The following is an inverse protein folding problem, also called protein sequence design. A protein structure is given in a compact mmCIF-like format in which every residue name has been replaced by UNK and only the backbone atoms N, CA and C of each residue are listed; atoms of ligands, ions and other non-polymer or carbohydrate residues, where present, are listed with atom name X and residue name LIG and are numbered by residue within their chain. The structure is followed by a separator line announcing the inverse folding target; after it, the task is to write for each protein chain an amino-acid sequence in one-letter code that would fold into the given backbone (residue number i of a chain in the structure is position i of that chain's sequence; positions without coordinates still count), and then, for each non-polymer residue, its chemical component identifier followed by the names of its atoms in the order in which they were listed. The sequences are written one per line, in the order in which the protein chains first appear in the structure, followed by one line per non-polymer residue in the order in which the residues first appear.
data_IF_302209247211
#
_entry.id   IF_302209247211
#
_cell.length_a   1.000
_cell.length_b   1.000
_cell.length_c   1.000
_cell.angle_alpha   90.00
_cell.angle_beta   90.00
_cell.angle_gamma   90.00
#
_symmetry.space_group_name_H-M   'P 1'
#
loop_
_entity.id
_entity.type
_entity.pdbx_description
1 polymer ?
#
# COMPACT_ATOMS: atom_id res chain seq x y z
N UNK A 1 63.71 -16.45 67.56
CA UNK A 1 62.66 -15.79 67.09
C UNK A 1 62.14 -15.11 65.71
N UNK A 2 61.79 -16.47 65.09
CA UNK A 2 61.32 -15.85 63.56
C UNK A 2 59.88 -15.48 63.22
N UNK A 3 59.90 -13.94 63.01
CA UNK A 3 58.42 -13.29 62.83
C UNK A 3 57.87 -13.33 61.53
N UNK A 4 57.44 -14.34 61.48
CA UNK A 4 56.35 -14.40 59.69
C UNK A 4 55.33 -13.29 59.65
N UNK A 5 55.70 -12.43 58.87
CA UNK A 5 54.57 -11.19 57.93
C UNK A 5 53.65 -11.99 57.15
N UNK A 6 52.93 -11.98 57.51
CA UNK A 6 51.83 -12.21 56.37
C UNK A 6 50.94 -11.35 55.41
N UNK A 7 51.10 -11.31 54.57
CA UNK A 7 50.94 -10.16 53.47
C UNK A 7 49.43 -10.61 52.92
N UNK A 8 48.08 -10.07 53.44
CA UNK A 8 46.52 -10.01 52.91
C UNK A 8 46.89 -8.95 51.82
N UNK A 9 46.89 -9.91 50.22
CA UNK A 9 46.54 -9.60 49.26
C UNK A 9 44.83 -9.40 49.01
N UNK A 10 44.08 -8.12 49.43
CA UNK A 10 42.72 -7.86 49.08
C UNK A 10 42.76 -7.82 47.30
N UNK A 11 41.53 -8.94 46.94
CA UNK A 11 41.79 -9.03 45.51
C UNK A 11 40.30 -8.62 45.42
N UNK A 12 40.15 -6.83 45.11
CA UNK A 12 39.07 -6.28 44.36
C UNK A 12 38.28 -6.82 43.33
N UNK A 13 37.54 -7.45 43.61
CA UNK A 13 36.73 -7.50 42.01
C UNK A 13 35.98 -6.60 41.21
N UNK A 14 36.23 -6.06 40.56
CA UNK A 14 35.58 -5.75 39.60
C UNK A 14 34.49 -6.29 38.58
N UNK A 15 33.24 -5.81 39.51
CA UNK A 15 31.73 -6.90 39.06
C UNK A 15 31.57 -5.15 37.88
N UNK A 16 32.33 -6.28 36.65
CA UNK A 16 31.35 -5.53 35.54
C UNK A 16 30.03 -5.43 35.17
N UNK A 17 29.35 -5.06 35.27
CA UNK A 17 27.58 -5.30 35.42
C UNK A 17 27.67 -5.08 33.65
N UNK A 18 26.73 -6.53 33.28
CA UNK A 18 26.73 -6.08 32.41
C UNK A 18 25.38 -5.66 32.11
N UNK A 19 25.68 -4.21 30.55
CA UNK A 19 24.62 -3.53 30.34
C UNK A 19 24.12 -4.61 29.52
N UNK A 20 22.26 -4.80 29.61
CA UNK A 20 21.33 -5.66 28.91
C UNK A 20 22.06 -5.70 27.16
N UNK A 21 22.22 -5.34 26.50
CA UNK A 21 22.23 -5.45 25.51
C UNK A 21 20.85 -5.73 24.54
N UNK A 22 20.20 -4.01 24.55
CA UNK A 22 18.89 -3.84 24.06
C UNK A 22 18.71 -4.94 22.90
N UNK A 23 17.97 -5.80 22.62
CA UNK A 23 17.86 -6.73 21.85
C UNK A 23 17.60 -5.97 20.70
N UNK A 24 18.00 -5.77 19.40
CA UNK A 24 17.83 -5.40 18.36
C UNK A 24 16.08 -5.20 17.87
N UNK A 25 15.17 -4.57 17.57
CA UNK A 25 13.88 -4.87 17.17
C UNK A 25 13.85 -4.79 15.61
N UNK A 26 12.98 -5.90 15.55
CA UNK A 26 12.49 -6.46 13.84
C UNK A 26 11.08 -5.46 13.45
N UNK A 27 11.17 -5.15 12.39
CA UNK A 27 10.47 -4.51 12.03
C UNK A 27 9.95 -4.84 10.38
N UNK A 28 8.50 -5.68 10.50
CA UNK A 28 8.02 -6.36 9.13
C UNK A 28 7.45 -4.94 8.75
N UNK A 29 8.02 -4.71 7.52
CA UNK A 29 7.30 -3.64 6.43
C UNK A 29 7.00 -4.26 5.02
N UNK A 30 5.89 -4.39 4.93
CA UNK A 30 4.91 -4.60 3.61
C UNK A 30 4.99 -3.72 2.64
N UNK A 31 5.17 -4.19 1.21
CA UNK A 31 5.21 -3.35 0.22
C UNK A 31 4.41 -4.04 -1.26
N UNK A 32 3.89 -3.18 -2.51
CA UNK A 32 3.79 -4.22 -3.92
C UNK A 32 4.70 -3.61 -4.61
N UNK A 33 5.50 -4.00 -5.49
CA UNK A 33 6.17 -3.98 -6.53
C UNK A 33 5.25 -3.22 -7.61
N UNK A 34 4.72 -2.05 -7.25
CA UNK A 34 3.45 -1.25 -7.68
C UNK A 34 4.18 0.30 -7.89
N UNK A 35 4.20 0.91 -8.58
CA UNK A 35 4.15 2.07 -8.71
C UNK A 35 3.18 3.16 -7.82
N UNK A 36 2.25 2.40 -7.40
CA UNK A 36 1.30 3.52 -6.35
C UNK A 36 1.81 2.98 -4.88
N UNK A 37 3.01 2.22 -4.87
CA UNK A 37 3.94 2.69 -3.50
C UNK A 37 5.76 3.14 -3.83
N UNK A 38 5.65 4.36 -4.52
CA UNK A 38 7.11 4.75 -5.13
C UNK A 38 7.73 4.52 -3.66
N UNK A 39 7.51 5.59 -2.39
CA UNK A 39 8.54 5.33 -1.50
C UNK A 39 9.12 4.21 -1.15
N UNK A 40 8.16 3.25 -0.81
CA UNK A 40 8.40 1.77 -0.39
C UNK A 40 9.65 1.46 -1.97
N UNK A 41 9.39 1.26 -2.92
CA UNK A 41 10.15 0.84 -3.97
C UNK A 41 11.58 1.97 -3.90
N UNK A 42 11.61 3.18 -3.66
CA UNK A 42 12.71 4.12 -3.88
C UNK A 42 13.70 3.53 -2.27
N UNK A 43 12.95 3.63 -1.12
CA UNK A 43 13.52 3.80 -0.03
C UNK A 43 13.97 2.72 0.26
N UNK A 44 13.55 1.53 -0.23
CA UNK A 44 14.18 -0.10 -0.01
C UNK A 44 15.75 -0.10 -1.07
N UNK A 45 15.22 0.74 -2.38
CA UNK A 45 16.29 0.42 -3.48
C UNK A 45 17.76 0.84 -2.84
N UNK A 46 17.39 2.37 -1.81
CA UNK A 46 18.17 3.19 -1.46
C UNK A 46 18.70 3.08 -0.10
N UNK A 47 18.31 2.08 0.67
CA UNK A 47 18.45 1.94 2.14
C UNK A 47 17.81 2.78 2.74
N UNK A 48 17.21 3.91 2.62
CA UNK A 48 16.67 5.04 3.21
C UNK A 48 16.01 4.89 4.31
N UNK A 49 15.32 3.62 4.33
CA UNK A 49 14.35 3.49 5.97
C UNK A 49 15.42 2.80 6.82
N UNK A 50 16.33 2.11 6.51
CA UNK A 50 17.55 1.56 7.21
C UNK A 50 18.20 2.90 7.84
N UNK A 51 18.91 3.51 6.75
CA UNK A 51 19.40 4.71 7.45
C UNK A 51 18.77 5.30 8.49
N UNK A 52 17.09 6.07 8.24
CA UNK A 52 16.70 6.40 9.08
C UNK A 52 16.20 5.88 10.20
N UNK A 53 15.90 4.69 10.59
CA UNK A 53 15.91 3.57 11.70
C UNK A 53 16.88 3.23 12.48
N UNK A 54 17.88 3.63 12.07
CA UNK A 54 19.51 3.13 12.61
C UNK A 54 19.26 1.86 12.94
N UNK A 55 21.18 1.31 13.31
CA UNK A 55 21.68 0.11 13.49
C UNK A 55 20.37 -0.98 14.65
N UNK A 56 20.08 0.05 15.17
CA UNK A 56 19.29 -0.64 16.72
C UNK A 56 18.05 -1.51 16.08
N UNK A 57 17.16 -1.26 15.20
CA UNK A 57 16.28 -1.65 14.48
C UNK A 57 16.36 -2.48 12.73
N UNK A 58 16.00 -3.58 12.59
CA UNK A 58 16.26 -4.64 11.55
C UNK A 58 14.77 -4.34 10.68
N UNK A 59 15.06 -3.50 9.56
CA UNK A 59 13.94 -4.04 8.78
C UNK A 59 13.82 -5.31 7.85
N UNK A 60 12.55 -6.08 7.66
CA UNK A 60 12.09 -7.24 7.19
C UNK A 60 10.82 -7.22 6.19
N UNK A 61 12.30 -6.96 4.75
CA UNK A 61 10.75 -6.28 3.53
C UNK A 61 9.53 -8.01 3.38
N UNK A 62 8.90 -7.41 3.19
CA UNK A 62 7.66 -8.42 2.85
C UNK A 62 7.33 -7.80 1.29
N UNK A 63 6.62 -8.81 0.29
CA UNK A 63 6.39 -8.32 -0.96
C UNK A 63 4.69 -8.82 -0.98
N UNK A 64 4.05 -8.32 -1.86
CA UNK A 64 2.61 -8.90 -1.52
C UNK A 64 2.04 -8.44 -3.26
N UNK A 65 1.22 -9.62 -3.68
CA UNK A 65 0.60 -8.88 -4.71
C UNK A 65 -0.81 -8.29 -4.66
N UNK A 66 -1.37 -8.13 -3.64
CA UNK A 66 -2.77 -7.19 -3.13
C UNK A 66 -2.73 -7.37 -1.74
N UNK A 67 -3.72 -6.52 -1.43
CA UNK A 67 -4.34 -5.96 -0.31
C UNK A 67 -4.65 -7.32 0.99
N UNK A 68 -5.36 -7.79 0.39
CA UNK A 68 -6.48 -8.94 1.75
C UNK A 68 -5.05 -9.75 1.72
N UNK A 69 -3.87 -9.96 1.34
CA UNK A 69 -3.09 -11.04 1.75
C UNK A 69 -2.25 -10.33 2.84
N UNK A 70 -1.97 -8.85 2.35
CA UNK A 70 -1.11 -8.10 3.66
C UNK A 70 -1.95 -8.13 4.75
N UNK A 71 -2.97 -8.02 4.36
CA UNK A 71 -4.26 -8.03 6.23
C UNK A 71 -4.28 -9.22 6.83
N UNK A 72 -3.89 -10.33 5.85
CA UNK A 72 -3.54 -11.39 6.80
C UNK A 72 -2.98 -11.80 7.15
N UNK A 73 -1.38 -11.50 6.58
CA UNK A 73 -0.18 -11.41 7.19
C UNK A 73 0.00 -10.34 8.29
N UNK A 74 -0.42 -9.89 8.40
CA UNK A 74 -0.84 -8.74 9.70
C UNK A 74 -1.33 -9.17 10.74
N UNK A 75 -2.98 -9.57 10.80
CA UNK A 75 -3.31 -10.68 11.78
C UNK A 75 -2.49 -11.84 12.22
N UNK A 76 -1.93 -12.35 12.06
CA UNK A 76 -0.42 -13.59 11.82
C UNK A 76 0.28 -12.87 12.42
N UNK A 77 0.77 -11.56 12.66
CA UNK A 77 1.38 -11.13 13.13
C UNK A 77 2.99 -10.99 12.30
N UNK A 78 2.98 -11.65 11.15
CA UNK A 78 3.96 -11.55 10.15
C UNK A 78 4.19 -9.92 9.49
N UNK A 79 3.46 -9.31 9.79
CA UNK A 79 3.69 -7.90 9.04
C UNK A 79 2.96 -6.81 10.34
N UNK A 80 4.20 -5.52 10.35
CA UNK A 80 4.28 -4.55 11.29
C UNK A 80 3.43 -3.52 10.50
N UNK A 81 3.87 -2.64 9.26
CA UNK A 81 4.13 -1.73 9.10
C UNK A 81 3.57 -1.89 7.27
N UNK A 82 2.80 -1.37 6.68
CA UNK A 82 2.76 -2.28 5.06
C UNK A 82 1.88 -0.97 4.23
N UNK A 83 2.30 -0.67 3.00
CA UNK A 83 1.76 0.06 2.38
C UNK A 83 0.71 -1.05 1.35
N UNK A 84 -0.40 -0.13 1.25
CA UNK A 84 -1.90 -1.02 1.42
C UNK A 84 -3.07 -0.04 0.52
N UNK A 85 -4.04 -0.48 -0.44
CA UNK A 85 -5.15 0.39 -0.71
C UNK A 85 -5.84 0.53 0.50
N UNK A 86 -6.49 1.41 0.25
CA UNK A 86 -7.97 1.72 1.52
C UNK A 86 -9.21 1.09 1.53
N UNK A 87 -9.59 0.05 0.78
CA UNK A 87 -10.57 -1.12 1.12
C UNK A 87 -9.93 -2.34 1.97
N UNK A 88 -8.55 -2.95 1.36
CA UNK A 88 -7.96 -3.96 2.44
C UNK A 88 -7.30 -3.40 3.96
N UNK A 89 -7.75 -2.16 4.00
CA UNK A 89 -7.11 -1.50 5.32
C UNK A 89 -8.97 -1.11 6.50
N UNK A 90 -9.81 -1.12 4.86
CA UNK A 90 -10.36 -0.56 5.76
C UNK A 90 -11.86 -2.12 6.28
N UNK A 91 -11.49 -3.49 5.55
CA UNK A 91 -11.91 -4.49 5.92
C UNK A 91 -11.09 -5.20 7.30
N UNK A 92 -9.31 -4.96 6.79
CA UNK A 92 -9.00 -5.24 8.29
C UNK A 92 -9.67 -4.37 9.73
N UNK A 93 -9.55 -3.33 9.25
CA UNK A 93 -10.08 -2.76 10.77
C UNK A 93 -11.28 -3.33 11.09
N UNK A 94 -12.20 -2.96 10.02
CA UNK A 94 -13.66 -3.49 10.57
C UNK A 94 -13.73 -5.64 11.17
N UNK A 95 -13.38 -6.09 10.35
CA UNK A 95 -12.75 -7.76 10.53
C UNK A 95 -12.28 -7.25 12.12
N UNK A 96 -11.57 -6.83 12.25
CA UNK A 96 -10.70 -6.77 13.84
C UNK A 96 -11.09 -6.17 14.89
N UNK A 97 -12.65 -5.68 14.53
CA UNK A 97 -13.33 -4.66 15.71
C UNK A 97 -13.10 -3.62 15.62
N UNK A 98 -11.72 -2.84 15.11
CA UNK A 98 -10.60 -1.59 15.02
C UNK A 98 -9.81 -1.41 15.95
N UNK A 99 -9.52 -2.69 16.17
CA UNK A 99 -8.38 -2.96 17.37
C UNK A 99 -7.15 -3.17 16.25
N UNK A 100 -7.07 -3.82 15.19
CA UNK A 100 -5.42 -4.54 14.47
C UNK A 100 -4.86 -3.21 14.13
N UNK A 101 -5.49 -2.41 13.38
CA UNK A 101 -4.27 -1.07 12.91
C UNK A 101 -4.73 -0.03 13.12
N UNK A 102 -4.07 0.66 12.32
CA UNK A 102 -4.58 2.28 11.94
C UNK A 102 -3.76 2.87 10.71
N UNK A 103 -4.17 3.36 10.08
CA UNK A 103 -3.91 4.30 9.25
C UNK A 103 -3.11 5.50 9.54
N UNK A 104 -1.71 5.60 9.21
CA UNK A 104 -0.81 6.94 9.82
C UNK A 104 -0.19 7.92 8.47
N UNK A 105 -0.57 7.24 7.52
CA UNK A 105 -0.47 8.04 6.41
C UNK A 105 -0.58 8.03 5.05
N UNK A 106 -0.64 8.36 3.98
CA UNK A 106 -1.05 8.63 2.70
C UNK A 106 0.12 7.95 2.29
N UNK A 107 0.14 7.40 0.79
CA UNK A 107 1.28 7.31 -0.31
C UNK A 107 1.30 7.81 -1.70
N UNK A 108 -0.28 7.27 -2.27
CA UNK A 108 -0.41 7.75 -3.47
C UNK A 108 -1.73 8.24 -3.41
N UNK A 109 -2.29 9.27 -4.67
CA UNK A 109 -3.40 9.34 -5.11
C UNK A 109 -3.60 9.47 -6.50
N UNK A 110 -4.53 8.61 -7.04
CA UNK A 110 -4.90 8.64 -8.65
C UNK A 110 -3.87 6.70 -9.15
N UNK A 111 -4.16 6.46 -9.97
CA UNK A 111 -3.01 5.54 -10.05
C UNK A 111 -3.73 4.21 -10.70
N UNK A 112 -5.20 4.26 -10.86
CA UNK A 112 -5.90 3.02 -11.54
C UNK A 112 -6.82 3.91 -12.68
N UNK A 113 -7.17 2.62 -13.46
CA UNK A 113 -7.98 2.67 -14.65
C UNK A 113 -8.84 1.50 -14.80
N UNK A 114 -9.97 1.91 -15.52
CA UNK A 114 -10.83 0.51 -16.02
C UNK A 114 -9.90 0.62 -17.63
N UNK A 115 -9.44 -0.33 -18.55
CA UNK A 115 -9.20 -0.93 -19.20
C UNK A 115 -9.78 -2.20 -20.05
N UNK A 116 -10.23 -1.54 -21.60
CA UNK A 116 -10.78 -2.68 -22.36
C UNK A 116 -10.18 -3.23 -23.19
N UNK A 117 -10.11 -4.26 -23.64
CA UNK A 117 -9.43 -4.80 -25.00
C UNK A 117 -10.04 -4.41 -26.16
N UNK A 118 -9.39 -3.85 -26.89
CA UNK A 118 -9.18 -2.97 -28.24
C UNK A 118 -10.20 -3.90 -28.96
N UNK A 119 -10.42 -5.48 -29.09
CA UNK A 119 -11.46 -6.23 -29.91
C UNK A 119 -12.40 -6.61 -29.27
N UNK A 120 -12.40 -6.18 -27.73
CA UNK A 120 -13.49 -6.86 -27.13
C UNK A 120 -15.42 -6.80 -27.46
N UNK A 121 -15.24 -5.73 -28.26
CA UNK A 121 -16.42 -4.76 -28.62
C UNK A 121 -17.15 -3.88 -27.39
N UNK A 122 -16.24 -3.96 -26.27
CA UNK A 122 -17.17 -2.54 -25.57
C UNK A 122 -16.71 -1.39 -25.86
N UNK A 123 -17.72 -0.10 -25.67
CA UNK A 123 -17.32 1.13 -26.43
C UNK A 123 -18.08 2.23 -25.30
N UNK A 124 -19.32 1.87 -24.63
CA UNK A 124 -19.65 1.79 -23.58
C UNK A 124 -20.46 1.37 -22.26
N UNK A 125 -20.48 2.14 -21.34
CA UNK A 125 -21.17 0.96 -19.69
C UNK A 125 -22.25 -0.15 -20.29
N UNK A 126 -22.90 0.20 -21.28
CA UNK A 126 -24.25 -1.33 -21.36
C UNK A 126 -23.38 -2.06 -22.32
N UNK A 127 -22.42 -2.13 -22.76
CA UNK A 127 -21.50 -2.97 -23.25
C UNK A 127 -20.75 -4.15 -22.44
N UNK A 128 -20.81 -4.01 -21.52
CA UNK A 128 -20.35 -4.88 -19.60
C UNK A 128 -21.12 -6.09 -20.02
N UNK A 129 -22.59 -5.88 -20.29
CA UNK A 129 -23.34 -6.83 -20.20
C UNK A 129 -22.46 -8.26 -20.65
N UNK A 130 -22.45 -9.63 -19.91
CA UNK A 130 -21.93 -10.50 -20.33
C UNK A 130 -20.50 -10.75 -20.55
N UNK A 131 -20.08 -9.49 -20.27
CA UNK A 131 -18.41 -9.71 -20.07
C UNK A 131 -17.35 -9.74 -19.27
N UNK A 132 -16.54 -10.58 -19.37
CA UNK A 132 -15.29 -10.99 -18.11
C UNK A 132 -14.41 -9.19 -17.82
N UNK A 133 -14.41 -9.06 -16.74
CA UNK A 133 -14.01 -8.17 -16.48
C UNK A 133 -13.63 -8.51 -15.09
N UNK A 134 -11.48 -8.79 -15.03
CA UNK A 134 -10.49 -8.88 -14.03
C UNK A 134 -10.68 -7.85 -12.79
N UNK A 135 -10.40 -8.05 -12.15
CA UNK A 135 -10.18 -6.72 -11.02
C UNK A 135 -9.00 -7.38 -10.25
N UNK A 136 -8.04 -7.11 -8.84
CA UNK A 136 -6.66 -7.72 -7.97
C UNK A 136 -8.18 -8.32 -7.17
N UNK A 137 -7.62 -9.17 -6.48
CA UNK A 137 -8.18 -10.02 -5.18
C UNK A 137 -9.55 -9.39 -4.68
N UNK A 138 -10.60 -10.47 -4.68
CA UNK A 138 -11.53 -10.31 -4.22
C UNK A 138 -11.99 -9.13 -2.84
N UNK A 139 -12.34 -8.00 -2.76
CA UNK A 139 -12.12 -7.02 -1.99
C UNK A 139 -11.18 -6.07 -1.70
N UNK A 140 -10.29 -6.23 -2.51
CA UNK A 140 -9.38 -5.29 -2.98
C UNK A 140 -9.70 -3.80 -3.25
N UNK A 141 -8.93 -3.22 -3.69
CA UNK A 141 -9.97 -1.40 -3.78
C UNK A 141 -10.17 -1.46 -5.18
N UNK A 142 -10.05 -2.33 -6.10
CA UNK A 142 -10.53 -1.76 -7.70
C UNK A 142 -11.17 -2.99 -7.95
N UNK A 143 -11.39 -4.01 -6.90
CA UNK A 143 -12.72 -4.92 -7.17
C UNK A 143 -14.09 -4.23 -6.65
N UNK A 144 -13.57 -3.34 -5.44
CA UNK A 144 -14.71 -2.88 -5.03
C UNK A 144 -14.88 -1.67 -5.71
N UNK A 145 -14.08 -0.74 -6.55
CA UNK A 145 -14.51 0.26 -7.46
C UNK A 145 -15.18 -0.45 -8.63
N UNK A 146 -14.83 -1.21 -9.36
CA UNK A 146 -15.36 -2.22 -10.56
C UNK A 146 -17.22 -2.54 -10.08
N UNK A 147 -17.04 -3.23 -8.85
CA UNK A 147 -18.36 -3.38 -8.33
C UNK A 147 -19.69 -2.04 -7.81
N UNK A 148 -19.13 -0.82 -7.25
CA UNK A 148 -19.44 0.32 -7.15
C UNK A 148 -20.19 0.97 -8.68
N UNK A 149 -18.78 0.58 -9.50
CA UNK A 149 -19.16 1.51 -10.40
C UNK A 149 -20.07 0.63 -11.51
N UNK A 150 -20.45 -0.60 -11.73
CA UNK A 150 -21.21 -1.49 -12.30
C UNK A 150 -22.45 -1.18 -11.79
N UNK A 151 -22.67 -1.28 -10.80
CA UNK A 151 -24.11 -0.77 -10.01
C UNK A 151 -24.39 0.37 -9.93
N UNK A 152 -23.52 1.99 -10.22
CA UNK A 152 -23.59 2.98 -10.86
C UNK A 152 -25.09 3.04 -12.10
N UNK A 153 -24.27 2.02 -13.15
CA UNK A 153 -24.77 1.83 -14.18
C UNK A 153 -26.01 0.74 -13.90
N UNK A 154 -26.45 0.26 -13.37
CA UNK A 154 -27.96 -0.33 -13.29
C UNK A 154 -26.95 -1.74 -13.70
N UNK A 155 -26.02 -2.30 -13.92
CA UNK A 155 -25.03 -3.48 -13.74
C UNK A 155 -24.77 -4.24 -12.28
N UNK A 156 -24.58 -5.86 -12.32
CA UNK A 156 -24.20 -6.48 -11.10
C UNK A 156 -23.43 -7.76 -11.62
N UNK A 157 -22.56 -7.98 -10.89
CA UNK A 157 -21.57 -8.99 -11.05
C UNK A 157 -22.29 -10.31 -11.26
N UNK A 158 -22.09 -11.21 -11.69
CA UNK A 158 -22.65 -13.31 -12.13
C UNK A 158 -22.52 -13.55 -10.10
N UNK A 159 -21.92 -13.29 -9.60
CA UNK A 159 -21.79 -13.50 -8.40
C UNK A 159 -23.24 -12.79 -7.19
N UNK A 160 -23.40 -11.75 -7.54
CA UNK A 160 -24.83 -10.80 -6.86
C UNK A 160 -25.88 -11.07 -7.72
N UNK A 161 -26.21 -11.79 -9.11
CA UNK A 161 -27.31 -12.24 -9.48
C UNK A 161 -27.23 -11.10 -10.66
N UNK A 162 -26.33 -10.65 -11.66
CA UNK A 162 -25.91 -10.32 -12.90
C UNK A 162 -25.80 -10.81 -13.55
N UNK A 163 -24.99 -10.88 -14.88
CA UNK A 163 -24.15 -11.44 -15.72
C UNK A 163 -22.97 -10.90 -16.07
N UNK A 164 -22.34 -9.52 -15.65
CA UNK A 164 -20.99 -9.03 -15.68
C UNK A 164 -20.36 -10.51 -14.99
N UNK A 165 -19.41 -11.08 -15.68
CA UNK A 165 -18.04 -12.03 -14.96
C UNK A 165 -17.23 -11.07 -13.99
N UNK A 166 -17.44 -10.74 -12.73
CA UNK A 166 -16.17 -9.90 -12.13
C UNK A 166 -15.18 -11.37 -11.76
N UNK A 167 -13.69 -11.21 -12.33
CA UNK A 167 -12.96 -12.14 -12.06
C UNK A 167 -11.55 -11.84 -11.28
N UNK A 168 -11.61 -12.01 -9.41
CA UNK A 168 -10.86 -11.30 -8.98
C UNK A 168 -9.42 -12.33 -9.15
N UNK A 169 -8.27 -11.76 -9.39
CA UNK A 169 -6.93 -12.27 -9.48
C UNK A 169 -5.67 -11.95 -9.64
N UNK A 170 -4.60 -12.21 -9.48
CA UNK A 170 -3.31 -11.37 -9.34
C UNK A 170 -3.31 -10.50 -10.68
N UNK A 171 -2.57 -9.38 -10.59
CA UNK A 171 -2.34 -8.46 -11.62
C UNK A 171 -1.26 -9.01 -12.58
N UNK A 172 -0.57 -9.57 -12.23
CA UNK A 172 0.22 -10.59 -13.19
C UNK A 172 -0.74 -11.36 -14.23
N UNK A 173 -1.24 -12.14 -13.71
CA UNK A 173 -2.70 -13.06 -14.46
C UNK A 173 -3.75 -12.14 -15.37
N UNK A 174 -3.80 -11.14 -14.84
CA UNK A 174 -4.51 -10.41 -15.30
C UNK A 174 -4.04 -9.51 -16.92
N UNK A 175 -2.83 -10.02 -17.04
CA UNK A 175 -2.42 -8.94 -18.23
C UNK A 175 -2.15 -10.25 -19.33
N UNK A 176 -1.60 -11.51 -18.44
CA UNK A 176 -1.86 -12.56 -19.22
C UNK A 176 -2.94 -13.45 -19.80
N UNK A 177 -3.90 -12.91 -19.24
CA UNK A 177 -5.48 -13.41 -19.89
C UNK A 177 -6.03 -12.57 -20.48
N UNK A 178 -5.69 -10.97 -20.09
CA UNK A 178 -6.10 -10.04 -21.17
C UNK A 178 -5.15 -10.22 -22.59
N UNK A 179 -3.77 -10.66 -22.76
CA UNK A 179 -3.70 -10.83 -23.67
C UNK A 179 -3.93 -11.82 -24.53
N UNK A 180 -3.94 -13.19 -24.25
CA UNK A 180 -4.84 -14.60 -24.25
C UNK A 180 -6.20 -14.21 -24.70
N UNK A 181 -7.11 -12.99 -25.11
CA UNK A 181 -8.43 -12.97 -24.97
C UNK A 181 -9.37 -13.45 -23.94
N UNK A 182 -9.10 -14.08 -22.94
CA UNK A 182 -9.75 -14.39 -21.86
C UNK A 182 -10.34 -13.61 -21.13
N UNK A 183 -9.90 -12.16 -20.87
CA UNK A 183 -10.63 -11.35 -20.04
C UNK A 183 -10.86 -10.03 -21.37
N UNK A 184 -12.04 -9.16 -21.30
CA UNK A 184 -12.67 -8.54 -22.06
C UNK A 184 -12.16 -7.09 -21.82
N UNK A 185 -12.09 -6.83 -20.23
CA UNK A 185 -11.80 -5.66 -19.69
C UNK A 185 -11.15 -6.28 -18.32
N UNK A 186 -10.15 -4.72 -17.89
CA UNK A 186 -9.82 -5.01 -16.29
C UNK A 186 -9.15 -3.72 -15.93
N UNK A 187 -10.09 -3.58 -14.25
CA UNK A 187 -9.85 -2.88 -13.55
C UNK A 187 -8.64 -2.74 -12.61
N UNK A 188 -6.99 -2.23 -13.12
CA UNK A 188 -5.89 -2.45 -12.30
C UNK A 188 -5.62 -1.37 -12.10
N UNK A 189 -4.64 -1.38 -10.87
CA UNK A 189 -3.33 -0.09 -10.34
C UNK A 189 -2.63 0.29 -11.09
N UNK A 190 -1.93 1.20 -11.77
CA UNK A 190 -0.49 1.31 -12.17
C UNK A 190 0.74 0.58 -11.64
N UNK A 191 1.64 -0.35 -12.24
CA UNK A 191 1.45 0.32 -13.72
C UNK A 191 1.04 -1.12 -14.71
N UNK A 192 -0.28 -1.29 -13.92
CA UNK A 192 -0.81 -2.82 -14.46
C UNK A 192 -1.62 -2.41 -15.83
N UNK A 193 -2.13 -0.94 -15.57
CA UNK A 193 -3.26 -0.30 -16.04
C UNK A 193 -2.66 -0.29 -17.76
N UNK A 194 -1.68 0.76 -17.35
CA UNK A 194 -0.62 0.88 -18.60
C UNK A 194 0.21 -0.14 -19.31
N UNK A 195 0.17 -1.44 -18.59
CA UNK A 195 0.92 -2.36 -19.40
C UNK A 195 -0.32 -3.47 -19.43
N UNK A 196 -1.60 -3.49 -19.39
CA UNK A 196 -2.69 -3.61 -20.26
C UNK A 196 -3.06 -2.80 -21.62
N UNK A 197 -2.51 -1.49 -21.56
CA UNK A 197 -2.75 -0.43 -22.45
C UNK A 197 -1.50 -0.94 -24.00
N UNK A 198 -0.99 -0.86 -23.04
CA UNK A 198 0.82 -1.16 -23.67
C UNK A 198 1.27 -2.36 -24.76
N UNK A 199 0.74 -3.45 -23.51
CA UNK A 199 1.45 -5.11 -23.92
C UNK A 199 0.18 -5.99 -24.18
N UNK A 200 -0.72 -5.76 -23.75
CA UNK A 200 -2.09 -6.18 -23.43
C UNK A 200 -3.09 -5.67 -25.08
N UNK A 201 -2.70 -5.14 -25.83
CA UNK A 201 -3.62 -4.19 -26.94
C UNK A 201 -5.10 -3.97 -26.19
N UNK A 202 -5.16 -3.53 -25.20
CA UNK A 202 -6.23 -2.46 -24.68
C UNK A 202 -6.00 -0.73 -24.71
N UNK A 203 -7.34 -0.04 -24.44
CA UNK A 203 -7.19 1.45 -24.39
C UNK A 203 -7.94 1.72 -23.01
N UNK A 204 -7.35 2.59 -22.42
CA UNK A 204 -8.35 3.55 -21.29
C UNK A 204 -9.78 3.54 -22.16
N UNK A 205 -10.14 2.88 -21.20
CA UNK A 205 -11.90 3.33 -21.15
C UNK A 205 -12.33 4.26 -19.67
N UNK A 206 -11.67 3.94 -18.57
CA UNK A 206 -11.95 5.10 -17.44
C UNK A 206 -10.83 5.52 -16.82
N UNK A 207 -10.36 6.27 -16.70
CA UNK A 207 -9.40 6.89 -15.59
C UNK A 207 -10.18 7.05 -14.16
N UNK A 208 -10.23 6.65 -13.12
CA UNK A 208 -10.60 6.17 -11.83
C UNK A 208 -10.57 7.84 -11.64
N UNK A 209 -9.64 8.90 -11.94
CA UNK A 209 -9.91 10.06 -11.25
C UNK A 209 -10.97 10.56 -11.73
N UNK A 210 -11.55 10.66 -12.69
CA UNK A 210 -12.61 11.56 -13.37
C UNK A 210 -14.16 10.46 -12.84
N UNK A 211 -14.19 9.77 -11.20
CA UNK A 211 -15.06 9.51 -10.43
C UNK A 211 -14.87 10.34 -9.66
N UNK A 212 -13.51 10.75 -9.13
CA UNK A 212 -13.94 11.72 -8.18
C UNK A 212 -13.04 13.34 -7.68
N UNK A 213 -13.96 13.63 -6.97
CA UNK A 213 -13.59 15.34 -6.71
C UNK A 213 -12.08 15.58 -7.39
N UNK A 214 -11.82 16.22 -8.11
CA UNK A 214 -10.83 16.92 -8.83
C UNK A 214 -9.74 16.27 -9.37
N UNK A 215 -10.79 14.96 -9.45
CA UNK A 215 -9.54 13.77 -9.19
C UNK A 215 -8.84 13.22 -8.72
N UNK A 216 -8.58 13.31 -7.06
CA UNK A 216 -8.56 13.15 -5.88
C UNK A 216 -9.17 11.88 -5.33
N UNK A 217 -8.37 10.77 -5.35
CA UNK A 217 -8.51 9.79 -4.48
C UNK A 217 -7.83 9.16 -3.83
N UNK A 218 -7.54 8.66 -2.51
CA UNK A 218 -6.63 7.66 -2.30
C UNK A 218 -6.49 6.16 -2.92
N UNK A 219 -5.16 5.56 -3.33
CA UNK A 219 -4.88 4.28 -4.03
C UNK A 219 -3.60 3.21 -2.80
N UNK A 220 -3.05 4.10 -2.19
CA UNK A 220 -2.80 3.73 -1.46
C UNK A 220 -2.28 4.51 -0.09
N UNK A 221 -2.32 3.62 1.20
CA UNK A 221 -1.82 4.43 2.70
C UNK A 221 -0.74 3.38 2.83
N UNK A 222 -0.09 4.11 4.23
CA UNK A 222 0.34 3.42 5.17
C UNK A 222 -0.03 3.00 6.00
N UNK A 223 -0.29 2.13 6.96
CA UNK A 223 -1.01 1.24 8.03
C UNK A 223 -0.10 0.78 8.78
N UNK A 224 -0.12 0.66 10.08
CA UNK A 224 0.63 -0.01 10.98
C UNK A 224 -0.22 -0.92 12.10
N UNK A 225 0.38 -1.64 12.90
CA UNK A 225 -0.68 -2.95 13.79
C UNK A 225 -0.64 -1.87 14.88
N UNK A 226 -1.53 -1.78 15.73
CA UNK A 226 -1.94 -1.06 16.99
C UNK A 226 -0.81 -1.47 17.76
N UNK A 227 -0.80 -3.32 17.96
CA UNK A 227 0.35 -3.18 18.45
C UNK A 227 1.60 -2.75 18.64
N UNK A 228 2.43 -2.84 16.97
CA UNK A 228 3.83 -2.31 17.21
C UNK A 228 3.59 -0.56 17.07
N UNK A 229 2.63 0.13 16.83
CA UNK A 229 2.51 1.49 17.12
C UNK A 229 2.65 1.91 18.55
N UNK A 230 1.92 0.91 19.20
CA UNK A 230 1.97 1.21 20.59
C UNK A 230 3.42 0.81 21.32
N UNK A 231 4.09 -0.58 21.07
CA UNK A 231 5.47 -1.09 21.76
C UNK A 231 6.44 0.15 21.39
N UNK A 232 5.93 0.37 19.82
CA UNK A 232 7.27 1.24 19.23
C UNK A 232 7.44 2.39 18.74
N UNK A 233 6.80 3.17 18.91
CA UNK A 233 5.78 4.51 18.81
C UNK A 233 7.36 5.06 18.34
N UNK A 234 8.55 5.31 18.53
CA UNK A 234 9.47 6.16 18.05
C UNK A 234 9.62 5.55 16.65
N UNK A 235 10.08 3.80 15.84
CA UNK A 235 10.14 3.24 15.17
C UNK A 235 9.39 4.10 14.29
N UNK A 236 7.78 3.74 14.42
CA UNK A 236 6.69 4.44 13.37
C UNK A 236 7.33 5.92 13.34
N UNK A 237 7.45 6.65 14.20
CA UNK A 237 7.48 8.18 13.93
C UNK A 237 8.76 7.82 12.57
N UNK A 238 9.99 8.22 13.67
CA UNK A 238 11.28 7.52 12.46
C UNK A 238 10.54 6.81 10.92
N UNK A 239 9.46 5.75 10.92
CA UNK A 239 9.42 5.51 9.57
C UNK A 239 8.54 6.47 8.92
N UNK A 240 7.98 6.91 9.84
CA UNK A 240 7.17 8.20 8.73
C UNK A 240 7.78 9.61 8.61
N UNK A 241 8.75 9.92 9.26
CA UNK A 241 10.01 10.64 9.01
C UNK A 241 10.12 10.05 7.64
N UNK A 242 11.10 9.45 7.14
CA UNK A 242 11.59 8.95 6.29
C UNK A 242 10.73 8.29 4.85
N UNK A 243 9.65 8.13 5.39
CA UNK A 243 8.22 8.92 4.24
C UNK A 243 7.99 9.68 3.48
N UNK A 244 7.75 10.81 4.84
CA UNK A 244 7.90 11.75 4.00
C UNK A 244 9.02 12.78 3.41
N UNK A 245 9.74 12.67 4.42
CA UNK A 245 11.09 12.59 3.36
C UNK A 245 11.48 12.30 2.23
N UNK A 246 10.96 10.77 1.79
CA UNK A 246 10.93 10.38 0.60
C UNK A 246 10.02 10.90 -0.40
N UNK A 247 8.57 10.78 0.06
CA UNK A 247 7.86 12.07 -0.69
C UNK A 247 7.94 13.16 -1.34
N UNK A 248 8.55 14.16 -0.40
CA UNK A 248 8.81 15.66 -1.40
C UNK A 248 10.49 15.05 -2.28
N UNK A 249 11.23 14.46 -1.21
CA UNK A 249 12.11 14.04 -2.50
C UNK A 249 11.86 13.47 -4.26
N UNK A 250 11.25 11.95 -3.98
CA UNK A 250 10.02 11.86 -5.10
C UNK A 250 9.43 13.09 -6.01
N UNK A 251 9.07 13.86 -5.54
CA UNK A 251 8.18 14.61 -6.23
C UNK A 251 9.31 16.01 -6.75
N UNK A 252 10.40 16.14 -5.89
CA UNK A 252 11.53 16.85 -6.97
C UNK A 252 12.43 16.69 -7.33
N UNK A 253 12.40 15.13 -7.49
CA UNK A 253 13.43 14.41 -8.36
C UNK A 253 12.76 13.18 -9.20
N UNK A 254 11.85 13.49 -9.91
CA UNK A 254 10.93 11.90 -10.52
C UNK A 254 11.24 11.73 -11.56
N UNK A 255 12.31 12.26 -12.42
CA UNK A 255 13.25 11.43 -13.26
C UNK A 255 14.17 10.31 -13.02
N UNK A 256 14.39 10.77 -11.95
CA UNK A 256 15.79 10.07 -10.96
C UNK A 256 15.03 8.73 -10.01
N UNK A 257 13.85 9.32 -9.42
CA UNK A 257 12.82 8.40 -8.66
C UNK A 257 12.26 7.26 -9.32
N UNK A 258 11.73 7.61 -10.47
CA UNK A 258 11.32 6.62 -11.80
C UNK A 258 12.39 5.19 -12.26
N UNK A 259 13.93 6.27 -11.74
CA UNK A 259 14.92 4.90 -12.59
C UNK A 259 14.95 4.02 -10.63
N UNK A 260 15.15 4.56 -10.14
CA UNK A 260 15.55 3.93 -9.23
C UNK A 260 14.02 2.87 -8.48
N UNK A 261 12.72 3.11 -8.55
CA UNK A 261 11.91 2.47 -8.95
C UNK A 261 11.82 1.42 -9.54
N UNK A 262 12.16 1.91 -10.66
CA UNK A 262 12.00 0.77 -12.10
C UNK A 262 13.11 -0.20 -11.86
N UNK A 263 14.17 0.33 -10.92
CA UNK A 263 15.34 -0.94 -10.55
C UNK A 263 14.76 -1.80 -9.44
N UNK A 264 13.92 -1.57 -8.70
CA UNK A 264 13.77 -1.88 -7.43
C UNK A 264 12.28 -2.61 -8.18
N UNK A 265 12.00 -3.21 -9.48
CA UNK A 265 10.87 -2.94 -9.71
C UNK A 265 11.10 -4.80 -10.14
N UNK A 266 12.72 -4.07 -11.13
CA UNK A 266 13.11 -5.39 -11.60
C UNK A 266 14.16 -6.44 -10.68
N UNK A 267 14.45 -5.81 -10.13
CA UNK A 267 15.04 -6.75 -8.31
C UNK A 267 13.97 -7.91 -8.17
N UNK A 268 12.56 -7.01 -8.01
CA UNK A 268 11.60 -8.06 -7.32
C UNK A 268 10.86 -8.80 -8.24
N UNK A 269 10.64 -8.79 -9.12
CA UNK A 269 9.85 -9.08 -10.67
C UNK A 269 10.36 -9.88 -11.75
N UNK A 270 11.55 -9.62 -11.73
CA UNK A 270 12.70 -10.33 -12.60
C UNK A 270 12.73 -9.05 -13.93
N UNK A 271 11.23 -8.08 -14.28
CA UNK A 271 11.32 -7.41 -15.38
C UNK A 271 11.36 -5.65 -15.37
N UNK A 272 11.80 -4.53 -15.48
CA UNK A 272 12.08 -3.59 -15.97
C UNK A 272 10.68 -3.22 -16.75
N UNK A 273 10.36 -1.81 -16.53
CA UNK A 273 9.15 -0.91 -17.03
C UNK A 273 10.31 -0.53 -18.29
N UNK A 274 9.59 -0.24 -19.28
CA UNK A 274 10.02 0.59 -20.20
C UNK A 274 10.07 2.02 -19.89
N UNK A 275 10.75 3.23 -20.00
CA UNK A 275 10.65 4.84 -19.93
C UNK A 275 9.26 5.25 -20.43
N UNK A 276 8.81 4.69 -21.24
CA UNK A 276 7.31 5.48 -22.13
C UNK A 276 6.46 5.08 -21.49
N UNK A 277 6.50 3.69 -20.80
CA UNK A 277 5.23 3.13 -19.94
C UNK A 277 5.45 3.79 -18.56
N UNK A 278 6.87 3.83 -17.66
CA UNK A 278 6.47 5.32 -16.46
C UNK A 278 6.25 5.81 -16.46
N UNK A 279 6.48 6.99 -17.70
CA UNK A 279 6.11 8.21 -17.87
C UNK A 279 4.31 7.85 -17.93
N UNK A 280 4.06 7.02 -18.72
CA UNK A 280 2.46 6.99 -18.40
C UNK A 280 1.49 6.95 -17.73
N UNK A 281 2.48 5.57 -17.11
CA UNK A 281 1.62 5.18 -15.59
C UNK A 281 2.19 6.53 -13.96
N UNK A 282 3.25 7.26 -14.62
CA UNK A 282 3.12 8.31 -13.29
C UNK A 282 2.36 9.20 -13.47
N UNK A 283 2.10 9.40 -14.60
CA UNK A 283 0.99 10.86 -15.28
C UNK A 283 -0.62 10.57 -14.23
N UNK A 284 -0.97 9.03 -13.99
CA UNK A 284 -1.91 9.02 -13.72
C UNK A 284 -2.22 9.07 -12.16
N UNK A 285 -1.09 9.58 -11.47
CA UNK A 285 -0.79 9.17 -9.73
C UNK A 285 -0.12 10.59 -9.44
N UNK A 286 -0.19 10.59 -8.48
CA UNK A 286 0.41 11.86 -7.19
C UNK A 286 0.80 10.99 -6.32
N UNK A 287 2.37 11.05 -6.11
CA UNK A 287 3.18 10.73 -4.63
C UNK A 287 2.54 12.07 -3.40
N UNK A 288 2.07 11.10 -2.39
CA UNK A 288 1.77 11.99 -1.22
C UNK A 288 1.22 11.34 0.37
N UNK A 289 1.78 12.55 1.55
CA UNK A 289 1.97 11.82 2.71
C UNK A 289 0.62 11.72 3.19
N UNK A 290 -0.73 12.54 2.33
CA UNK A 290 -2.15 13.05 2.70
C UNK A 290 -2.88 11.53 2.65
N UNK A 291 -3.28 11.47 3.74
CA UNK A 291 -3.89 10.17 3.44
C UNK A 291 -5.38 10.24 2.45
N UNK A 292 -5.95 11.47 2.38
CA UNK A 292 -7.17 11.76 1.43
C UNK A 292 -8.47 11.19 2.60
N UNK A 293 -8.55 11.63 3.51
CA UNK A 293 -9.29 10.63 4.22
C UNK A 293 -10.77 11.02 3.65
N UNK A 294 -11.31 12.28 3.42
CA UNK A 294 -12.90 12.07 2.63
C UNK A 294 -13.38 11.01 1.39
N UNK A 295 -11.61 10.60 0.76
CA UNK A 295 -12.00 10.07 -0.32
C UNK A 295 -12.02 8.36 0.16
N UNK A 296 -11.07 8.20 1.15
CA UNK A 296 -11.53 6.20 1.97
C UNK A 296 -12.95 6.66 2.50
N UNK A 297 -13.34 7.36 3.08
CA UNK A 297 -14.80 7.35 3.62
C UNK A 297 -15.58 6.85 2.69
N UNK A 298 -15.58 7.75 1.08
CA UNK A 298 -16.48 7.22 0.41
C UNK A 298 -16.07 5.52 -0.31
N UNK A 299 -14.84 5.61 -0.03
CA UNK A 299 -14.64 4.08 -0.87
C UNK A 299 -15.05 2.88 0.23
N UNK A 300 -15.53 3.15 1.69
CA UNK A 300 -15.49 2.52 2.78
C UNK A 300 -17.44 2.40 2.45
N UNK A 301 -17.96 3.36 2.05
CA UNK A 301 -19.40 3.42 1.62
C UNK A 301 -19.83 2.27 0.36
N UNK A 302 -19.00 2.65 -0.59
CA UNK A 302 -18.83 1.72 -1.96
C UNK A 302 -18.69 -0.06 -1.35
N UNK A 303 -17.80 -0.73 -0.41
CA UNK A 303 -17.43 -1.00 -0.09
C UNK A 303 -18.14 -1.93 0.50
N UNK A 304 -19.44 -1.06 1.66
CA UNK A 304 -20.70 -1.42 2.56
C UNK A 304 -21.93 -1.37 1.34
N UNK A 305 -21.95 -0.93 0.40
CA UNK A 305 -23.04 -1.11 -0.63
C UNK A 305 -22.64 -2.51 -1.83
N UNK A 306 -21.62 -2.80 -1.63
CA UNK A 306 -20.77 -4.30 -2.51
C UNK A 306 -21.30 -5.05 -1.17
N UNK A 307 -21.03 -5.03 -0.33
CA UNK A 307 -21.47 -6.29 0.59
C UNK A 307 -20.58 -6.78 1.81
N UNK A 308 -19.14 -6.38 1.32
CA UNK A 308 -17.62 -6.45 1.85
C UNK A 308 -17.70 -6.04 3.40
N UNK A 309 -18.37 -4.87 3.85
CA UNK A 309 -18.11 -4.41 5.30
C UNK A 309 -19.61 -5.10 6.22
N UNK A 310 -20.31 -5.94 6.08
CA UNK A 310 -21.45 -6.65 6.96
C UNK A 310 -22.44 -6.21 6.48
N UNK A 311 -23.72 -5.89 7.79
CA UNK A 311 -25.05 -5.49 7.62
C UNK A 311 -25.24 -4.18 7.94
N UNK A 312 -24.39 -3.55 8.60
CA UNK A 312 -24.25 -2.39 8.85
C UNK A 312 -23.18 -1.26 8.73
N UNK A 313 -23.15 -0.07 8.34
CA UNK A 313 -22.00 0.62 8.09
C UNK A 313 -21.24 0.44 9.52
N UNK A 314 -20.02 0.21 9.39
CA UNK A 314 -19.06 0.35 10.63
C UNK A 314 -18.70 1.72 11.37
N UNK A 315 -18.03 1.58 12.08
CA UNK A 315 -17.64 3.45 12.44
C UNK A 315 -16.11 2.87 12.35
N UNK A 316 -16.02 4.16 11.59
CA UNK A 316 -14.33 4.52 10.89
C UNK A 316 -13.65 5.24 11.63
N UNK A 317 -14.29 6.04 13.22
CA UNK A 317 -13.66 7.08 13.30
C UNK A 317 -11.98 7.14 13.86
N UNK A 318 -11.96 5.93 14.26
CA UNK A 318 -10.81 5.91 15.17
C UNK A 318 -9.64 4.91 13.80
N UNK A 319 -10.41 4.95 12.83
CA UNK A 319 -9.27 4.16 11.73
C UNK A 319 -8.17 5.36 11.34
N UNK A 320 -8.11 6.03 11.99
CA UNK A 320 -6.76 7.22 11.11
C UNK A 320 -6.28 7.59 12.45
N UNK A 321 -4.69 7.32 12.50
CA UNK A 321 -3.80 7.71 13.42
C UNK A 321 -2.60 8.41 13.21
N UNK A 322 -3.44 10.21 13.40
CA UNK A 322 -2.30 11.00 12.26
C UNK A 322 -1.28 11.76 12.82
N UNK A 323 -1.35 11.38 14.44
CA UNK A 323 -0.70 12.10 15.97
C UNK A 323 0.65 12.52 15.69
N UNK A 324 1.45 11.27 15.06
CA UNK A 324 2.78 11.16 14.81
C UNK A 324 2.82 11.46 13.43
N UNK A 325 2.81 11.56 12.12
CA UNK A 325 2.36 12.55 11.35
C UNK A 325 2.49 13.78 11.11
N UNK A 326 1.94 14.49 11.76
CA UNK A 326 1.60 15.97 12.23
C UNK A 326 2.33 16.27 12.99
N UNK A 327 3.25 15.22 13.89
CA UNK A 327 4.61 15.53 14.50
C UNK A 327 5.45 15.94 13.50
N UNK A 328 5.66 14.95 12.87
CA UNK A 328 6.79 14.87 11.76
C UNK A 328 6.81 16.70 10.66
N UNK A 329 5.57 16.84 10.24
CA UNK A 329 4.72 17.72 9.76
C UNK A 329 5.19 19.03 10.20
N UNK A 330 4.90 19.02 11.35
CA UNK A 330 5.16 20.01 12.43
C UNK A 330 6.86 20.61 12.83
N UNK A 331 7.79 19.07 13.06
CA UNK A 331 9.23 19.66 13.30
C UNK A 331 9.94 19.78 11.57
N UNK A 332 9.36 19.43 10.53
CA UNK A 332 9.25 20.23 9.54
C UNK A 332 9.03 21.61 8.93
N UNK A 333 7.79 22.19 9.76
CA UNK A 333 6.91 23.40 9.10
C UNK A 333 6.21 23.06 8.10
N UNK A 334 5.99 21.85 8.20
CA UNK A 334 4.50 21.96 7.07
C UNK A 334 3.63 21.52 7.71
N UNK A 335 2.07 21.69 6.89
CA UNK A 335 1.25 22.29 6.93
C UNK A 335 0.49 20.83 8.00
N UNK A 336 -0.01 20.56 9.53
CA UNK A 336 -0.94 19.39 9.30
C UNK A 336 -1.56 19.24 8.75
N UNK A 337 -1.98 17.52 8.50
CA UNK A 337 -3.26 16.96 7.86
C UNK A 337 -4.69 17.16 9.05
N UNK A 338 -5.66 17.25 8.67
CA UNK A 338 -6.75 17.01 9.57
C UNK A 338 -7.15 15.62 8.85
#
# INVERSE_FOLDING_TARGET
MKFHIYLAVLLLSIGTAAVPALGQTTVRIGAFPNITHPQAMVGKNNGWFEKALGNNVKIEWKSFNAGPSAIEALFAGALDITYIGPNPAITGYVRSNGEALRVVAGATSGGAALVVRNDSGIQKPEDFHGKRVASPQMGNTQDVALRAWLKAHGMKSADKGGDVMVMPMANPDQLTLFQKKELDAAWAPEPWATRLIKEGNGRLFLDERDLWPKGQFVTAHVIVSTKFLKEHPDVVKNFIRAHVELTDWINGHLPEAKKILNAQIQKETGKALSPALLDDAFGRLQVTYDPLRSSLLNSAHSAFEAGFLGKTMPDLSSLYDLSLLNQVLTEKKLKAIQ
#
